data_IF_367344005643
#
_entry.id   IF_367344005643
#
_cell.length_a   1.000
_cell.length_b   1.000
_cell.length_c   1.000
_cell.angle_alpha   90.00
_cell.angle_beta   90.00
_cell.angle_gamma   90.00
#
_symmetry.space_group_name_H-M   'P 1'
#
loop_
_entity.id
_entity.type
_entity.pdbx_description
1 polymer ?
#
# COMPACT_ATOMS: atom_id res chain seq x y z
N UNK A 1 12.11 9.05 9.20
CA UNK A 1 11.77 10.33 8.06
C UNK A 1 12.64 10.45 7.03
N UNK A 2 12.61 10.17 5.93
CA UNK A 2 13.37 10.74 4.69
C UNK A 2 12.82 12.40 4.24
N UNK A 3 13.91 13.15 4.95
CA UNK A 3 13.77 14.40 5.10
C UNK A 3 14.65 15.17 3.53
N UNK A 4 13.80 15.22 2.57
CA UNK A 4 14.24 15.76 1.40
C UNK A 4 14.02 16.94 1.03
N UNK A 5 15.09 17.93 1.02
CA UNK A 5 15.38 19.26 0.35
C UNK A 5 15.06 19.28 -0.68
N UNK A 6 14.47 20.11 -1.59
CA UNK A 6 14.91 20.43 -3.03
C UNK A 6 15.89 21.61 -3.19
N UNK A 7 16.62 21.37 -3.88
CA UNK A 7 17.53 22.11 -4.55
C UNK A 7 16.94 23.23 -5.48
N UNK A 8 15.59 23.64 -6.11
CA UNK A 8 14.77 24.42 -6.23
C UNK A 8 13.47 24.67 -6.34
N UNK A 9 13.15 25.48 -6.57
CA UNK A 9 11.71 26.41 -5.97
C UNK A 9 10.52 25.44 -6.71
N UNK A 10 10.87 24.38 -7.35
CA UNK A 10 10.21 23.26 -7.90
C UNK A 10 9.25 22.37 -7.25
N UNK A 11 8.17 22.22 -7.02
CA UNK A 11 6.87 21.07 -6.57
C UNK A 11 6.96 19.62 -6.90
N UNK A 12 7.13 19.16 -6.14
CA UNK A 12 6.90 17.34 -5.88
C UNK A 12 5.46 17.03 -5.72
N UNK A 13 4.97 16.14 -7.05
CA UNK A 13 4.02 15.55 -6.64
C UNK A 13 3.94 14.39 -5.82
N UNK A 14 4.51 14.28 -4.46
CA UNK A 14 4.51 13.37 -3.62
C UNK A 14 3.35 12.65 -3.79
N UNK A 15 3.76 10.83 -3.67
CA UNK A 15 3.29 9.98 -3.56
C UNK A 15 2.13 9.95 -1.78
N UNK A 16 1.09 9.19 -1.83
CA UNK A 16 0.45 9.08 -0.20
C UNK A 16 1.67 7.57 0.21
N UNK A 17 1.91 8.26 1.60
CA UNK A 17 2.83 7.11 1.74
C UNK A 17 2.32 5.74 2.04
N UNK A 18 2.54 4.68 2.17
CA UNK A 18 2.42 3.19 2.55
C UNK A 18 2.56 3.31 3.97
N UNK A 19 2.13 2.18 5.06
CA UNK A 19 2.36 1.79 6.30
C UNK A 19 2.29 -0.08 6.07
N UNK A 20 3.15 0.01 6.79
CA UNK A 20 3.59 -1.63 6.74
C UNK A 20 4.01 -2.40 7.96
N UNK A 21 3.72 -3.13 8.53
CA UNK A 21 4.32 -3.98 9.72
C UNK A 21 5.18 -5.34 9.35
N UNK A 22 6.54 -5.17 9.89
CA UNK A 22 7.72 -6.08 8.91
C UNK A 22 8.17 -6.61 10.40
N UNK A 23 8.78 -8.04 10.59
CA UNK A 23 9.23 -8.79 11.38
C UNK A 23 10.42 -8.61 11.56
N UNK A 24 11.13 -7.69 10.90
CA UNK A 24 12.89 -6.81 10.60
C UNK A 24 12.96 -6.11 10.25
N UNK A 25 13.28 -5.32 11.10
CA UNK A 25 14.31 -3.66 11.08
C UNK A 25 15.54 -3.59 11.78
N UNK A 26 16.58 -3.25 10.73
CA UNK A 26 17.60 -3.42 10.77
C UNK A 26 17.96 -1.79 12.01
N UNK A 27 18.98 -1.91 12.65
CA UNK A 27 19.24 -0.85 14.07
C UNK A 27 19.20 0.13 13.58
N UNK A 28 19.34 1.07 12.26
CA UNK A 28 19.49 2.35 12.14
C UNK A 28 18.01 2.83 11.56
N UNK A 29 16.95 1.74 11.74
CA UNK A 29 15.53 1.95 11.13
C UNK A 29 15.57 2.37 9.78
N UNK A 30 16.75 1.91 8.79
CA UNK A 30 16.71 2.64 7.50
C UNK A 30 15.49 1.60 6.92
N UNK A 31 15.05 3.02 6.47
CA UNK A 31 13.02 2.19 6.11
C UNK A 31 13.33 1.56 4.28
N UNK A 32 14.72 1.95 3.67
CA UNK A 32 14.88 1.43 2.65
C UNK A 32 15.59 0.10 2.52
N UNK A 33 15.79 -0.36 3.92
CA UNK A 33 16.60 -1.40 3.98
C UNK A 33 16.23 -2.76 3.07
N UNK A 34 16.70 -3.44 2.13
CA UNK A 34 16.47 -4.69 1.32
C UNK A 34 15.17 -5.71 2.31
N UNK A 35 16.07 -6.23 3.30
CA UNK A 35 15.86 -7.06 4.40
C UNK A 35 14.35 -6.92 5.13
N UNK A 36 14.72 -5.62 5.65
CA UNK A 36 13.62 -5.04 6.47
C UNK A 36 12.19 -5.05 5.87
N UNK A 37 12.39 -4.30 4.29
CA UNK A 37 11.00 -4.61 2.75
C UNK A 37 10.76 -6.01 2.96
N UNK A 38 11.59 -7.05 2.93
CA UNK A 38 11.31 -8.11 2.47
C UNK A 38 10.56 -8.89 3.55
N UNK A 39 10.79 -8.09 5.05
CA UNK A 39 10.15 -8.97 6.23
C UNK A 39 8.63 -8.27 6.22
N UNK A 40 8.18 -7.66 5.30
CA UNK A 40 6.38 -7.16 5.34
C UNK A 40 5.41 -8.48 5.15
N UNK A 41 4.73 -8.48 6.52
CA UNK A 41 3.59 -8.96 6.65
C UNK A 41 2.41 -8.72 6.36
N UNK A 42 1.82 -7.14 6.37
CA UNK A 42 0.98 -6.41 6.43
C UNK A 42 1.84 -5.21 5.92
N UNK A 43 1.16 -4.44 4.61
CA UNK A 43 1.08 -3.42 3.46
C UNK A 43 -0.15 -2.71 3.11
N UNK A 44 -0.19 -1.60 3.77
CA UNK A 44 -1.31 -0.62 3.01
C UNK A 44 -1.20 0.10 1.68
N UNK A 45 -1.35 -0.08 0.99
CA UNK A 45 -0.64 0.69 -0.51
C UNK A 45 -0.80 1.99 -0.59
N UNK A 46 -0.30 3.27 -0.57
CA UNK A 46 -0.58 4.56 -0.83
C UNK A 46 -1.06 4.81 -2.15
N UNK A 47 -1.67 6.12 -2.63
CA UNK A 47 -2.23 6.50 -3.79
C UNK A 47 -0.52 7.14 -4.41
N UNK A 48 -1.22 7.20 -6.00
CA UNK A 48 -0.11 8.43 -6.65
C UNK A 48 0.03 9.30 -6.28
N UNK A 49 0.86 10.17 -6.54
CA UNK A 49 1.01 11.71 -6.35
C UNK A 49 0.73 12.30 -7.99
N UNK A 50 0.51 13.56 -7.91
CA UNK A 50 -0.13 14.53 -8.95
C UNK A 50 0.51 15.86 -8.88
N UNK A 51 0.83 16.40 -10.05
CA UNK A 51 1.73 17.40 -9.90
C UNK A 51 0.55 18.82 -10.50
N UNK A 52 0.20 18.59 -11.60
CA UNK A 52 -0.54 19.36 -12.14
C UNK A 52 -1.94 19.33 -12.40
N UNK A 53 -2.65 20.69 -12.57
CA UNK A 53 -3.89 20.87 -12.55
C UNK A 53 -4.60 19.38 -13.57
N UNK A 54 -5.60 18.42 -13.65
CA UNK A 54 -6.33 17.80 -13.95
C UNK A 54 -5.64 16.58 -14.06
N UNK A 55 -4.06 16.61 -13.51
CA UNK A 55 -3.86 15.31 -13.43
C UNK A 55 -4.33 14.34 -12.35
N UNK A 56 -4.47 13.39 -12.44
CA UNK A 56 -5.12 12.44 -11.56
C UNK A 56 -4.01 11.38 -11.00
N UNK A 57 -3.39 10.96 -9.79
CA UNK A 57 -2.57 9.69 -9.28
C UNK A 57 -3.94 8.59 -8.88
N UNK A 58 -2.75 7.61 -8.70
CA UNK A 58 -3.59 6.17 -8.88
C UNK A 58 -3.83 6.21 -7.38
N UNK A 59 -4.89 5.19 -6.99
CA UNK A 59 -5.37 4.92 -5.94
C UNK A 59 -4.76 4.05 -5.35
N UNK A 60 -4.16 3.78 -4.21
CA UNK A 60 -3.79 3.16 -3.16
C UNK A 60 -4.53 1.68 -3.11
N UNK A 61 -4.03 0.84 -1.70
CA UNK A 61 -5.09 -0.06 -0.72
C UNK A 61 -5.46 -1.21 -1.33
N UNK A 62 -5.53 -1.77 -2.40
CA UNK A 62 -5.89 -3.32 -2.92
C UNK A 62 -4.61 -4.09 -3.85
N UNK A 63 -5.26 -5.26 -4.34
CA UNK A 63 -4.49 -6.03 -4.47
C UNK A 63 -3.96 -5.26 -5.75
N UNK A 64 -4.35 -4.51 -6.71
CA UNK A 64 -3.75 -3.86 -7.07
C UNK A 64 -3.74 -2.18 -7.59
N UNK A 65 -2.57 -1.45 -7.37
CA UNK A 65 -2.90 0.21 -7.50
C UNK A 65 -3.60 0.43 -8.57
N UNK A 66 -4.72 1.50 -8.72
CA UNK A 66 -5.16 2.38 -9.75
C UNK A 66 -3.85 3.04 -10.67
N UNK A 67 -4.19 3.10 -11.59
CA UNK A 67 -3.21 4.02 -12.72
C UNK A 67 -3.59 5.39 -12.12
N UNK A 68 -2.13 6.22 -12.48
CA UNK A 68 -2.01 7.57 -12.43
C UNK A 68 -2.20 7.90 -14.24
N UNK A 69 -3.21 9.26 -13.97
CA UNK A 69 -3.23 9.83 -15.32
C UNK A 69 -2.91 11.47 -15.68
N UNK A 70 -1.91 11.96 -16.26
CA UNK A 70 -1.36 12.92 -16.13
C UNK A 70 -2.14 13.87 -17.60
N UNK A 71 -1.93 14.97 -17.21
CA UNK A 71 -2.92 16.07 -18.01
C UNK A 71 -1.38 16.97 -18.24
N UNK A 72 -0.83 17.12 -20.03
CA UNK A 72 0.11 17.99 -19.93
C UNK A 72 -0.24 18.98 -20.85
N UNK A 73 -1.50 19.61 -20.93
CA UNK A 73 -1.97 20.48 -21.87
C UNK A 73 -1.55 21.83 -21.24
N UNK A 74 -1.55 22.10 -20.04
CA UNK A 74 -1.33 23.51 -19.01
C UNK A 74 0.45 24.33 -19.51
N UNK A 75 1.16 22.93 -19.84
CA UNK A 75 2.56 23.68 -19.82
C UNK A 75 2.96 23.04 -21.38
N UNK A 76 3.02 21.83 -21.85
CA UNK A 76 3.52 21.53 -23.09
C UNK A 76 2.76 22.35 -24.39
N UNK A 77 1.43 22.71 -24.03
CA UNK A 77 0.09 23.11 -24.98
C UNK A 77 0.25 22.22 -25.85
N UNK A 78 -0.12 20.84 -25.36
CA UNK A 78 0.18 19.73 -26.46
C UNK A 78 -0.77 18.79 -25.52
N UNK A 79 -1.82 17.44 -25.87
CA UNK A 79 -1.87 16.37 -25.25
C UNK A 79 -0.45 15.38 -25.09
N UNK A 80 -0.18 15.03 -24.46
CA UNK A 80 0.57 13.90 -23.75
C UNK A 80 -0.36 12.50 -23.82
N UNK A 81 -0.75 12.05 -25.46
CA UNK A 81 -1.69 10.79 -25.29
C UNK A 81 -0.84 9.64 -24.76
N UNK A 82 -1.62 9.39 -23.78
CA UNK A 82 -1.52 7.91 -23.19
C UNK A 82 0.00 7.91 -22.32
N UNK A 83 0.08 9.14 -21.28
CA UNK A 83 0.83 9.19 -20.72
C UNK A 83 0.23 8.78 -18.68
N UNK A 84 0.30 7.51 -18.72
CA UNK A 84 -0.56 6.69 -17.76
C UNK A 84 1.07 5.60 -16.96
N UNK A 85 1.16 6.20 -15.86
CA UNK A 85 1.79 5.75 -14.77
C UNK A 85 0.75 4.35 -14.61
N UNK A 86 1.48 2.88 -14.61
CA UNK A 86 1.27 1.63 -13.74
C UNK A 86 0.48 1.94 -12.18
N UNK A 87 -0.37 1.09 -12.16
CA UNK A 87 -0.28 0.67 -10.23
C UNK A 87 0.29 -0.55 -10.14
N UNK A 88 1.28 -1.06 -8.96
CA UNK A 88 1.94 -1.50 -8.50
C UNK A 88 0.70 -3.08 -8.46
N UNK A 89 1.30 -4.09 -8.53
CA UNK A 89 0.42 -5.71 -8.44
C UNK A 89 1.10 -6.52 -7.32
N UNK A 90 0.84 -7.75 -7.36
CA UNK A 90 1.17 -7.96 -6.69
C UNK A 90 2.92 -8.84 -6.65
N UNK A 91 3.57 -8.82 -7.87
CA UNK A 91 4.38 -9.64 -8.55
C UNK A 91 5.66 -8.30 -9.51
N UNK A 92 4.73 -7.37 -9.53
CA UNK A 92 5.62 -6.15 -9.80
C UNK A 92 5.15 -4.99 -9.68
N UNK A 93 6.55 -4.03 -9.66
CA UNK A 93 5.66 -2.70 -9.94
C UNK A 93 5.34 -2.42 -10.82
N UNK A 94 4.42 -0.65 -11.08
CA UNK A 94 3.85 -0.20 -11.66
C UNK A 94 4.38 0.36 -13.31
N UNK A 95 3.98 0.05 -14.38
CA UNK A 95 4.16 0.27 -15.45
C UNK A 95 4.98 1.75 -15.73
N UNK A 96 5.82 1.74 -15.92
CA UNK A 96 6.57 4.01 -16.50
C UNK A 96 5.34 4.04 -17.53
N UNK A 97 5.08 5.11 -17.31
CA UNK A 97 4.44 5.74 -18.46
C UNK A 97 5.67 6.25 -19.84
N UNK A 98 4.81 6.20 -21.30
CA UNK A 98 5.72 5.96 -22.21
C UNK A 98 6.78 7.48 -22.19
N UNK A 99 7.63 7.22 -22.75
CA UNK A 99 8.52 8.57 -22.67
C UNK A 99 7.71 9.22 -23.92
N UNK A 100 7.76 11.00 -23.59
CA UNK A 100 6.98 11.73 -24.28
C UNK A 100 7.75 12.78 -24.35
N UNK A 101 8.75 13.65 -25.01
CA UNK A 101 9.29 14.96 -25.38
C UNK A 101 10.57 14.69 -24.16
N UNK A 102 9.98 15.72 -22.90
CA UNK A 102 11.19 15.89 -21.60
C UNK A 102 10.64 15.05 -20.76
N UNK A 103 8.89 14.48 -20.68
CA UNK A 103 8.96 13.33 -19.63
C UNK A 103 9.32 12.11 -19.92
N UNK A 104 9.18 11.61 -18.91
CA UNK A 104 10.16 10.52 -18.52
C UNK A 104 9.84 9.98 -17.59
N UNK A 105 9.09 8.28 -17.84
CA UNK A 105 8.50 7.48 -16.66
C UNK A 105 9.42 6.60 -16.06
N UNK A 106 9.34 6.33 -14.58
CA UNK A 106 9.92 5.40 -14.18
C UNK A 106 9.26 3.89 -13.45
N UNK A 107 9.58 2.98 -13.79
CA UNK A 107 8.54 1.73 -13.08
C UNK A 107 8.86 1.83 -11.58
N UNK A 108 7.39 1.59 -11.14
CA UNK A 108 7.49 1.29 -9.60
C UNK A 108 8.43 -0.14 -9.23
N UNK A 109 9.00 -0.36 -7.66
CA UNK A 109 9.65 -1.08 -7.64
C UNK A 109 8.71 -2.15 -6.24
N UNK A 110 9.61 -2.90 -5.59
CA UNK A 110 9.36 -3.52 -4.69
C UNK A 110 9.37 -2.25 -3.13
N UNK A 111 8.51 -2.29 -2.56
CA UNK A 111 8.57 -1.10 -1.32
C UNK A 111 9.21 0.25 -1.91
N UNK A 112 9.19 0.47 -2.71
CA UNK A 112 10.08 1.80 -2.80
C UNK A 112 9.61 2.35 -4.25
N UNK A 113 9.18 3.48 -4.43
CA UNK A 113 8.56 4.57 -5.51
C UNK A 113 9.59 4.85 -5.83
N UNK A 114 10.31 4.53 -7.31
CA UNK A 114 11.59 5.16 -7.64
C UNK A 114 11.52 7.04 -7.90
N UNK A 115 12.76 7.82 -7.42
CA UNK A 115 12.68 9.27 -7.75
C UNK A 115 13.79 9.19 -7.73
N UNK A 116 13.70 10.21 -9.37
CA UNK A 116 15.13 10.91 -9.88
C UNK A 116 15.58 11.83 -9.31
N UNK A 117 16.72 11.82 -8.36
CA UNK A 117 16.52 13.31 -7.64
C UNK A 117 17.30 14.30 -8.40
N UNK A 118 18.19 13.77 -9.64
CA UNK A 118 18.52 14.90 -10.22
C UNK A 118 17.71 15.39 -11.67
N UNK A 119 16.56 15.05 -11.45
CA UNK A 119 15.42 15.98 -11.92
C UNK A 119 15.01 17.35 -11.53
N UNK A 120 15.12 18.78 -12.29
CA UNK A 120 14.70 19.57 -11.98
C UNK A 120 13.58 19.91 -11.78
N UNK A 121 12.33 19.14 -12.00
CA UNK A 121 11.05 18.67 -11.39
C UNK A 121 10.17 17.01 -11.71
N UNK A 122 9.94 16.51 -10.47
CA UNK A 122 9.86 15.28 -10.62
C UNK A 122 8.34 14.94 -11.17
N UNK A 123 7.50 15.71 -11.15
CA UNK A 123 6.34 15.13 -11.58
C UNK A 123 5.32 14.82 -10.61
N UNK A 124 4.28 13.74 -11.07
CA UNK A 124 3.96 12.52 -9.90
C UNK A 124 4.52 11.11 -9.27
N UNK A 125 5.27 10.86 -8.00
CA UNK A 125 5.45 10.23 -7.69
C UNK A 125 4.49 8.85 -7.55
N UNK A 126 5.34 7.52 -7.91
CA UNK A 126 4.31 6.53 -7.46
C UNK A 126 4.03 6.52 -5.93
N UNK A 127 2.40 6.06 -5.76
CA UNK A 127 2.26 5.63 -4.21
C UNK A 127 3.13 4.19 -3.87
N UNK A 128 3.56 4.14 -2.46
CA UNK A 128 4.44 2.81 -2.22
C UNK A 128 3.33 1.77 -1.67
N UNK A 129 4.20 0.53 -1.71
CA UNK A 129 3.00 -0.08 -1.68
C UNK A 129 3.46 -1.66 -1.73
N UNK A 130 3.34 -2.74 -1.82
CA UNK A 130 4.19 -4.04 -1.65
C UNK A 130 4.98 -3.89 -2.81
N UNK A 131 4.59 -3.81 -4.20
CA UNK A 131 4.88 -2.96 -4.97
C UNK A 131 3.92 -1.79 -5.37
N UNK A 132 5.16 -0.51 -5.46
CA UNK A 132 4.93 0.66 -5.78
C UNK A 132 4.18 1.17 -7.15
N UNK A 133 3.46 1.95 -6.75
CA UNK A 133 3.23 2.33 -8.53
C UNK A 133 4.45 3.06 -9.29
N UNK A 134 3.96 3.44 -11.01
CA UNK A 134 4.80 3.94 -11.63
C UNK A 134 5.19 5.30 -11.28
N UNK A 135 6.29 5.82 -11.48
CA UNK A 135 6.27 7.31 -11.37
C UNK A 135 6.64 8.17 -12.50
N UNK A 136 6.63 9.70 -12.56
CA UNK A 136 6.54 9.87 -13.97
C UNK A 136 6.64 11.68 -13.54
N UNK A 137 8.24 12.12 -14.59
CA UNK A 137 8.40 13.56 -14.10
C UNK A 137 7.46 14.71 -14.40
N UNK A 138 7.81 16.18 -14.67
CA UNK A 138 7.25 17.08 -15.14
C UNK A 138 5.67 17.56 -14.79
N UNK A 139 5.24 16.64 -15.20
CA UNK A 139 3.68 16.77 -15.91
C UNK A 139 2.44 15.73 -15.11
N UNK A 140 3.65 15.12 -14.22
CA UNK A 140 2.70 14.00 -14.28
C UNK A 140 1.87 13.23 -13.01
N UNK A 141 0.90 12.44 -13.09
CA UNK A 141 0.79 11.48 -12.19
C UNK A 141 1.33 10.33 -12.20
N UNK A 142 1.34 9.69 -10.92
CA UNK A 142 2.25 8.62 -10.51
C UNK A 142 0.83 7.07 -10.33
N UNK A 143 1.03 6.37 -10.62
CA UNK A 143 0.16 5.49 -10.03
C UNK A 143 -0.13 4.83 -8.82
N UNK A 144 -0.86 4.15 -8.07
CA UNK A 144 -0.68 4.04 -6.59
C UNK A 144 -0.02 2.65 -6.27
N UNK A 145 -0.10 1.87 -5.33
CA UNK A 145 0.90 1.05 -5.00
C UNK A 145 -0.16 -0.06 -4.26
N UNK A 146 0.01 -1.22 -4.12
CA UNK A 146 -0.42 -2.61 -4.19
C UNK A 146 -0.17 -2.85 -2.39
N UNK A 147 -1.34 -3.12 -1.87
CA UNK A 147 -1.27 -4.08 -0.43
C UNK A 147 -1.16 -5.04 -0.70
N UNK A 148 -0.83 -6.04 0.71
CA UNK A 148 -0.05 -6.74 0.88
C UNK A 148 -1.01 -7.14 2.02
N UNK A 149 -1.60 -8.11 2.41
CA UNK A 149 -1.59 -8.72 3.51
C UNK A 149 -1.42 -10.25 3.92
N UNK A 150 -0.46 -10.97 4.17
CA UNK A 150 -0.17 -12.63 5.06
C UNK A 150 -1.31 -13.07 4.84
N UNK A 151 -1.63 -14.56 3.98
CA UNK A 151 -2.58 -14.80 4.26
C UNK A 151 -4.15 -14.57 3.80
N UNK A 152 -4.19 -13.09 2.91
CA UNK A 152 -5.47 -12.74 2.11
C UNK A 152 -5.27 -13.28 1.10
N UNK A 153 -6.59 -13.72 0.00
CA UNK A 153 -7.12 -14.26 -0.80
C UNK A 153 -6.83 -13.52 -2.22
N UNK A 154 -5.53 -13.77 -3.10
CA UNK A 154 -5.04 -13.12 -3.99
C UNK A 154 -3.50 -12.53 -4.09
N UNK A 155 -3.54 -12.04 -2.71
CA UNK A 155 -1.68 -11.50 -2.72
C UNK A 155 -0.50 -12.58 -3.08
N UNK A 156 0.27 -12.22 -3.23
CA UNK A 156 1.86 -12.94 -3.68
C UNK A 156 2.89 -13.17 -2.55
N UNK A 157 3.05 -13.66 -1.56
CA UNK A 157 4.17 -13.44 -0.40
C UNK A 157 5.51 -13.77 -2.15
N UNK A 158 6.60 -13.04 -1.52
CA UNK A 158 8.01 -13.58 -1.88
C UNK A 158 8.49 -14.99 -1.42
N UNK A 159 8.96 -15.24 -1.79
CA UNK A 159 9.40 -16.99 -1.78
C UNK A 159 10.28 -16.91 -0.83
N UNK A 160 11.44 -16.01 -0.85
CA UNK A 160 12.39 -15.95 0.75
C UNK A 160 12.76 -14.94 0.90
N UNK A 161 13.43 -14.62 2.39
CA UNK A 161 13.93 -13.23 2.55
C UNK A 161 15.30 -12.84 1.82
N UNK A 162 15.48 -13.63 0.27
CA UNK A 162 17.19 -13.24 -0.26
C UNK A 162 16.57 -12.81 -1.38
N UNK A 163 15.24 -12.55 -1.94
CA UNK A 163 15.05 -11.53 -3.30
C UNK A 163 13.59 -11.49 -3.31
N UNK A 164 12.98 -10.67 -4.02
CA UNK A 164 12.01 -10.09 -4.57
C UNK A 164 11.21 -11.21 -5.87
N UNK A 165 11.48 -12.28 -5.63
CA UNK A 165 11.13 -13.75 -6.67
C UNK A 165 9.68 -13.63 -5.58
N UNK A 166 8.58 -13.93 -6.95
CA UNK A 166 7.20 -14.33 -6.30
C UNK A 166 7.17 -15.52 -5.43
N UNK A 167 6.50 -16.23 -4.72
CA UNK A 167 6.26 -17.61 -4.09
C UNK A 167 6.05 -18.33 -5.80
N UNK A 168 6.57 -19.36 -5.82
CA UNK A 168 6.28 -20.18 -7.08
C UNK A 168 4.71 -20.78 -7.35
N UNK A 169 4.30 -20.96 -5.90
CA UNK A 169 2.88 -21.34 -5.71
C UNK A 169 2.10 -20.64 -5.77
N UNK A 170 2.05 -19.09 -6.10
CA UNK A 170 1.36 -18.00 -5.66
C UNK A 170 0.87 -17.20 -4.27
N UNK A 171 1.59 -18.30 -3.49
CA UNK A 171 1.37 -18.33 -1.75
C UNK A 171 0.78 -17.34 -1.49
N UNK A 172 -0.22 -16.68 -0.75
CA UNK A 172 -0.61 -15.24 -0.19
C UNK A 172 0.13 -15.04 1.23
N UNK A 173 0.80 -16.61 1.68
CA UNK A 173 1.05 -16.51 2.87
C UNK A 173 2.92 -16.07 2.83
N UNK A 174 3.16 -15.17 3.74
CA UNK A 174 4.66 -14.50 3.90
C UNK A 174 5.44 -16.06 4.41
N UNK A 175 7.08 -15.77 3.87
CA UNK A 175 7.48 -17.06 4.09
C UNK A 175 8.16 -17.71 5.40
N UNK A 176 7.95 -16.55 6.22
CA UNK A 176 8.03 -17.02 7.74
C UNK A 176 7.17 -17.89 8.21
N UNK A 177 5.85 -17.79 7.08
CA UNK A 177 4.71 -18.86 8.03
C UNK A 177 3.55 -18.02 8.67
N UNK A 178 4.27 -16.68 9.12
CA UNK A 178 2.71 -15.78 9.49
C UNK A 178 1.99 -15.39 8.65
N UNK A 179 0.71 -15.38 8.87
CA UNK A 179 -0.73 -14.80 8.46
C UNK A 179 -1.50 -14.33 9.86
N UNK A 180 -2.29 -13.25 9.26
CA UNK A 180 -3.55 -12.77 9.14
C UNK A 180 -4.91 -13.73 9.68
N UNK A 181 -6.05 -14.04 10.05
CA UNK A 181 -7.32 -14.86 10.30
C UNK A 181 -7.70 -13.40 10.11
N UNK A 182 -8.88 -14.09 8.99
CA UNK A 182 -9.94 -13.15 8.19
C UNK A 182 -9.80 -12.11 8.04
N UNK A 183 -8.21 -11.54 7.23
CA UNK A 183 -8.28 -10.14 6.72
C UNK A 183 -9.16 -9.74 5.65
N UNK A 184 -9.08 -8.01 5.84
CA UNK A 184 -9.98 -7.25 4.82
C UNK A 184 -9.18 -6.74 4.26
N UNK A 185 -9.31 -6.46 3.04
CA UNK A 185 -9.04 -5.42 2.49
C UNK A 185 -9.49 -4.64 1.47
N UNK A 186 -9.54 -3.16 1.48
CA UNK A 186 -10.59 -1.92 0.83
C UNK A 186 -9.40 -1.01 0.59
N UNK A 187 -9.84 -1.08 -1.10
CA UNK A 187 -9.19 -0.52 -1.98
C UNK A 187 -9.32 1.29 -1.71
N UNK A 188 -8.33 2.24 -1.91
CA UNK A 188 -8.67 3.64 -1.76
C UNK A 188 -10.00 4.43 -2.13
N UNK A 189 -10.34 3.80 -3.39
CA UNK A 189 -11.17 4.67 -4.17
C UNK A 189 -12.49 3.69 -3.90
N UNK A 190 -12.71 2.93 -2.35
CA UNK A 190 -13.79 2.63 -1.85
C UNK A 190 -14.09 3.12 -0.48
N UNK A 191 -14.96 3.34 0.17
CA UNK A 191 -15.74 3.88 1.65
C UNK A 191 -15.16 2.73 2.08
N UNK A 192 -13.88 3.59 3.62
CA UNK A 192 -13.38 2.90 4.24
C UNK A 192 -13.41 3.07 5.45
N UNK A 193 -12.98 2.80 6.61
CA UNK A 193 -13.14 3.48 7.99
C UNK A 193 -12.01 4.63 7.88
N UNK A 194 -12.52 5.93 8.53
CA UNK A 194 -11.33 6.38 8.66
C UNK A 194 -11.14 6.24 10.34
N UNK A 195 -9.05 6.82 10.47
CA UNK A 195 -8.66 6.28 11.75
C UNK A 195 -8.49 7.25 12.90
N UNK A 196 -9.27 7.93 12.24
CA UNK A 196 -9.48 9.26 13.24
C UNK A 196 -10.80 9.75 13.19
N UNK A 197 -11.60 10.38 14.50
CA UNK A 197 -13.01 10.27 14.82
C UNK A 197 -13.04 11.56 14.40
N UNK A 198 -13.56 12.15 13.09
CA UNK A 198 -14.43 13.00 12.70
C UNK A 198 -15.71 12.87 13.68
N UNK A 199 -16.48 13.98 14.14
CA UNK A 199 -17.69 14.04 14.56
C UNK A 199 -18.83 13.87 13.89
N UNK A 200 -18.36 13.52 12.32
CA UNK A 200 -19.66 13.80 11.50
C UNK A 200 -19.28 12.38 10.50
N UNK A 201 -18.37 11.67 10.24
CA UNK A 201 -17.77 10.81 9.52
C UNK A 201 -17.03 9.50 9.91
N UNK A 202 -17.64 8.26 9.89
CA UNK A 202 -16.95 7.15 10.10
C UNK A 202 -16.39 6.40 9.28
N UNK A 203 -16.61 6.61 7.90
CA UNK A 203 -16.19 6.06 6.28
C UNK A 203 -15.85 7.67 5.88
N UNK A 204 -14.86 7.30 4.97
CA UNK A 204 -14.28 7.92 3.45
C UNK A 204 -13.82 7.31 2.21
N UNK A 205 -13.78 7.92 1.14
CA UNK A 205 -13.03 7.70 -0.20
C UNK A 205 -11.39 7.68 0.42
N UNK A 206 -10.76 6.96 0.63
CA UNK A 206 -9.36 7.47 1.39
C UNK A 206 -9.14 7.95 2.36
N UNK A 207 -7.88 7.63 2.66
CA UNK A 207 -7.19 8.48 3.91
C UNK A 207 -6.46 9.52 3.31
N UNK A 208 -6.80 10.67 3.32
CA UNK A 208 -5.78 11.92 2.90
C UNK A 208 -4.78 12.04 3.40
N UNK A 209 -3.34 12.28 2.96
CA UNK A 209 -2.06 12.66 3.77
C UNK A 209 -1.48 11.26 4.09
N UNK A 210 -1.28 11.17 5.41
CA UNK A 210 -0.57 9.82 5.91
C UNK A 210 -1.40 8.48 5.76
N UNK A 211 -0.62 7.62 5.86
CA UNK A 211 -1.17 6.53 6.23
C UNK A 211 -1.05 6.71 8.03
N UNK A 212 -1.93 5.43 8.51
CA UNK A 212 -1.89 5.01 9.73
C UNK A 212 -2.13 3.56 10.09
N UNK A 213 -1.74 2.84 11.26
CA UNK A 213 -1.59 1.69 11.53
C UNK A 213 -2.14 1.78 12.91
N UNK A 214 -3.33 1.08 13.00
CA UNK A 214 -4.02 0.88 14.79
C UNK A 214 -3.63 -0.59 15.20
N UNK A 215 -3.45 -0.64 15.99
CA UNK A 215 -2.99 -2.34 16.56
C UNK A 215 -3.61 -2.30 18.29
N UNK A 216 -4.59 -3.16 18.10
CA UNK A 216 -5.07 -3.57 19.39
C UNK A 216 -5.32 -4.61 19.93
N UNK A 217 -4.03 -4.63 21.14
CA UNK A 217 -4.13 -5.96 22.10
C UNK A 217 -5.87 -6.29 22.70
N UNK A 218 -5.94 -7.49 22.32
CA UNK A 218 -7.04 -7.27 22.89
C UNK A 218 -7.28 -8.04 24.56
N UNK A 219 -5.97 -9.14 23.89
CA UNK A 219 -5.73 -9.69 25.86
C UNK A 219 -4.65 -9.77 26.00
N UNK A 220 -3.72 -10.10 26.80
CA UNK A 220 -1.95 -10.74 27.31
C UNK A 220 -2.17 -11.75 27.92
N UNK A 221 -3.05 -13.00 27.44
CA UNK A 221 -3.26 -13.86 27.74
C UNK A 221 -1.84 -14.64 26.90
N UNK A 222 -0.72 -15.03 27.71
CA UNK A 222 0.17 -16.04 26.82
C UNK A 222 -0.31 -17.22 27.00
N UNK A 223 -0.55 -17.86 25.72
CA UNK A 223 -1.52 -19.22 25.72
C UNK A 223 0.45 -20.12 26.10
N UNK A 224 0.54 -20.09 27.09
CA UNK A 224 1.57 -21.02 27.94
C UNK A 224 0.61 -22.23 27.52
N UNK A 225 1.90 -23.33 26.76
CA UNK A 225 1.54 -24.57 26.74
C UNK A 225 0.91 -25.68 27.90
N UNK A 226 0.13 -25.23 28.92
CA UNK A 226 -0.10 -25.59 30.26
C UNK A 226 -2.14 -25.92 29.57
N UNK A 227 -2.33 -24.92 28.67
CA UNK A 227 -3.58 -24.78 28.58
C UNK A 227 -4.69 -25.58 27.90
N UNK A 228 -4.35 -27.07 27.91
CA UNK A 228 -4.84 -28.31 27.57
C UNK A 228 -5.83 -29.11 27.84
N UNK A 229 -6.48 -27.64 29.18
CA UNK A 229 -7.61 -28.49 30.16
C UNK A 229 -8.75 -27.31 30.50
N UNK A 230 -8.94 -26.60 29.51
CA UNK A 230 -10.53 -25.62 29.85
C UNK A 230 -11.42 -25.50 28.59
N UNK A 231 -11.85 -26.45 27.99
CA UNK A 231 -13.52 -26.69 27.20
C UNK A 231 -14.10 -26.45 27.43
N UNK A 232 -14.84 -26.05 29.46
CA UNK A 232 -15.77 -26.54 29.85
C UNK A 232 -17.12 -25.65 29.26
N UNK A 233 -18.01 -26.74 28.20
CA UNK A 233 -19.48 -26.43 28.28
C UNK A 233 -19.86 -25.58 28.61
N UNK A 234 -20.55 -24.61 27.27
CA UNK A 234 -21.45 -24.05 27.46
C UNK A 234 -22.75 -24.15 26.07
N UNK A 235 -23.39 -25.13 26.17
CA UNK A 235 -23.75 -25.69 25.86
C UNK A 235 -25.49 -25.08 26.62
N UNK A 236 -25.86 -23.60 25.68
CA UNK A 236 -26.52 -22.83 26.54
C UNK A 236 -28.32 -23.83 25.52
N UNK A 237 -28.99 -24.35 26.59
CA UNK A 237 -29.76 -24.76 26.96
C UNK A 237 -31.21 -24.56 25.47
N UNK A 238 -31.61 -24.55 24.12
CA UNK A 238 -32.85 -23.70 23.83
C UNK A 238 -34.00 -24.82 23.80
N UNK A 239 -34.71 -23.99 24.55
CA UNK A 239 -36.30 -24.33 24.39
C UNK A 239 -36.57 -25.73 25.07
N UNK A 240 -37.43 -25.57 26.24
CA UNK A 240 -38.80 -25.61 26.13
C UNK A 240 -39.61 -25.43 27.51
N UNK A 241 -40.78 -24.64 27.53
CA UNK A 241 -41.74 -24.01 28.62
C UNK A 241 -42.68 -23.88 28.20
N UNK A 242 -43.61 -24.81 27.69
CA UNK A 242 -45.21 -24.98 27.92
C UNK A 242 -45.75 -25.26 28.97
N UNK A 243 -46.16 -24.10 29.94
CA UNK A 243 -47.46 -24.14 30.38
C UNK A 243 -48.36 -25.45 30.52
N UNK A 244 -48.33 -25.45 32.07
CA UNK A 244 -49.65 -26.56 32.43
C UNK A 244 -49.97 -25.63 33.54
N UNK A 245 -51.04 -24.90 33.90
CA UNK A 245 -52.07 -25.07 34.91
C UNK A 245 -52.58 -23.88 34.40
#
# INVERSE_FOLDING_TARGET
MFKYYPKTIHFFGIGGGSSDVRLYANETFDWSDPLSLRSRILVAGGGGGSEWPNSRGGHGGGLEGGKGYSNCQSVLRTDCPNSISGGGTQIAGGSAAPTFRNLVGYPGLFGISPVNYTSIDIGGIGGNGYYSGGSIDLAGAGGGGSSFISGYEGCVALNSSLNENPSPTRSSIHYSGIKFFNPIMIQGNNDMPLYYQSSTDKWSIGNKNRGAIRITIISLKKCTCLAKYQITCSLLFVTLANLVL
#
